data_IF_488919291143
#
_entry.id   IF_488919291143
#
_cell.length_a   1.000
_cell.length_b   1.000
_cell.length_c   1.000
_cell.angle_alpha   90.00
_cell.angle_beta   90.00
_cell.angle_gamma   90.00
#
_symmetry.space_group_name_H-M   'P 1'
#
loop_
_entity.id
_entity.type
_entity.pdbx_description
1 polymer ?
#
# COMPACT_ATOMS: atom_id res chain seq x y z
N UNK A 1 -42.58 34.55 -79.65
CA UNK A 1 -43.18 35.40 -78.46
C UNK A 1 -44.55 34.94 -78.03
N UNK A 2 -45.05 35.05 -78.91
CA UNK A 2 -46.75 34.12 -78.81
C UNK A 2 -46.42 32.83 -77.78
N UNK A 3 -45.67 31.97 -78.03
CA UNK A 3 -45.68 30.39 -77.88
C UNK A 3 -44.90 30.40 -76.48
N UNK A 4 -43.73 31.56 -76.41
CA UNK A 4 -43.35 31.66 -74.51
C UNK A 4 -44.40 32.26 -73.72
N UNK A 5 -45.17 33.06 -73.83
CA UNK A 5 -46.33 33.71 -73.42
C UNK A 5 -47.25 32.82 -73.22
N UNK A 6 -47.52 31.72 -74.44
CA UNK A 6 -48.99 31.33 -74.06
C UNK A 6 -48.72 29.94 -73.40
N UNK A 7 -47.71 29.31 -73.21
CA UNK A 7 -47.33 28.31 -72.11
C UNK A 7 -47.55 28.19 -71.26
N UNK A 8 -48.52 27.17 -70.42
CA UNK A 8 -49.34 27.36 -69.22
C UNK A 8 -48.68 26.29 -68.08
N UNK A 9 -47.95 24.98 -68.70
CA UNK A 9 -46.94 23.97 -67.79
C UNK A 9 -46.08 23.47 -68.05
N UNK A 10 -44.68 24.36 -67.63
CA UNK A 10 -45.03 25.19 -66.85
C UNK A 10 -45.26 27.13 -67.89
N UNK A 11 -45.90 27.81 -66.69
CA UNK A 11 -46.10 28.90 -67.60
C UNK A 11 -44.68 29.87 -67.32
N UNK A 12 -44.10 29.84 -68.94
CA UNK A 12 -42.54 30.04 -69.06
C UNK A 12 -42.83 31.67 -68.32
N UNK A 13 -43.18 32.58 -69.48
CA UNK A 13 -43.39 34.05 -69.00
C UNK A 13 -43.68 34.47 -67.43
N UNK A 14 -44.81 34.08 -66.58
CA UNK A 14 -44.79 33.80 -65.45
C UNK A 14 -44.33 33.37 -64.07
N UNK A 15 -42.88 32.34 -64.68
CA UNK A 15 -42.02 31.64 -63.59
C UNK A 15 -40.98 32.28 -64.22
N UNK A 16 -41.01 33.75 -65.32
CA UNK A 16 -39.32 34.35 -65.56
C UNK A 16 -38.53 33.43 -66.50
N UNK A 17 -38.85 32.58 -67.25
CA UNK A 17 -37.92 31.57 -67.77
C UNK A 17 -36.98 32.83 -68.60
N UNK A 18 -35.52 32.02 -69.22
CA UNK A 18 -34.82 32.85 -70.08
C UNK A 18 -35.72 32.87 -71.45
N UNK A 19 -35.74 33.26 -71.64
CA UNK A 19 -36.26 33.90 -73.37
C UNK A 19 -34.98 33.28 -74.56
N UNK A 20 -33.87 33.45 -74.24
CA UNK A 20 -33.10 31.78 -75.42
C UNK A 20 -33.66 30.72 -74.90
N UNK A 21 -34.77 29.92 -75.65
CA UNK A 21 -35.17 28.79 -75.84
C UNK A 21 -34.52 27.28 -76.03
N UNK A 22 -32.97 27.75 -76.28
CA UNK A 22 -31.93 26.85 -76.76
C UNK A 22 -31.49 26.11 -75.37
N UNK A 23 -31.55 26.82 -74.54
CA UNK A 23 -31.21 26.85 -72.99
C UNK A 23 -32.03 25.35 -72.61
N UNK A 24 -33.36 25.36 -73.10
CA UNK A 24 -34.25 24.08 -72.77
C UNK A 24 -34.78 23.07 -73.23
N UNK A 25 -35.01 23.78 -74.68
CA UNK A 25 -35.44 23.12 -75.51
C UNK A 25 -34.49 22.74 -77.08
N UNK A 26 -34.91 21.72 -77.95
CA UNK A 26 -34.29 21.22 -78.71
C UNK A 26 -35.22 21.88 -80.11
N UNK A 27 -34.50 22.63 -81.13
CA UNK A 27 -35.36 23.25 -82.13
C UNK A 27 -35.99 22.27 -82.68
N UNK A 28 -35.83 20.27 -83.24
CA UNK A 28 -36.17 20.04 -83.58
C UNK A 28 -37.11 18.55 -83.12
N UNK A 29 -37.19 18.99 -81.60
CA UNK A 29 -38.45 18.26 -80.92
C UNK A 29 -38.89 18.99 -79.51
N UNK A 30 -39.65 19.65 -79.80
CA UNK A 30 -40.29 20.35 -79.02
C UNK A 30 -41.37 19.34 -77.77
N UNK A 31 -40.46 19.37 -77.09
CA UNK A 31 -41.53 18.52 -76.01
C UNK A 31 -40.38 19.08 -74.41
N UNK A 32 -40.46 18.42 -73.53
CA UNK A 32 -40.28 18.06 -72.54
C UNK A 32 -38.68 19.54 -71.90
N UNK A 33 -38.63 20.02 -71.29
CA UNK A 33 -37.23 20.25 -70.81
C UNK A 33 -35.78 19.42 -71.03
N UNK A 34 -34.96 19.74 -72.10
CA UNK A 34 -33.49 18.98 -72.01
C UNK A 34 -32.73 19.71 -70.76
N UNK A 35 -32.90 20.46 -70.16
CA UNK A 35 -32.14 20.98 -69.32
C UNK A 35 -31.89 20.24 -68.36
N UNK A 36 -30.14 19.65 -68.19
CA UNK A 36 -29.63 18.71 -67.01
C UNK A 36 -29.03 19.30 -66.06
N UNK A 37 -30.03 19.80 -64.96
CA UNK A 37 -28.88 19.80 -64.00
C UNK A 37 -27.62 19.19 -62.96
N UNK A 38 -27.79 18.10 -63.72
CA UNK A 38 -26.11 17.65 -63.32
C UNK A 38 -25.14 17.51 -63.88
N UNK A 39 -24.98 18.85 -65.39
CA UNK A 39 -24.25 19.44 -65.78
C UNK A 39 -23.56 20.81 -65.14
N UNK A 40 -24.30 20.74 -63.88
CA UNK A 40 -24.24 22.72 -63.05
C UNK A 40 -23.55 22.55 -61.81
N UNK A 41 -23.10 23.40 -61.22
CA UNK A 41 -22.75 23.28 -59.77
C UNK A 41 -23.33 22.89 -58.85
N UNK A 42 -24.95 22.63 -58.89
CA UNK A 42 -25.31 22.10 -58.15
C UNK A 42 -26.96 20.91 -59.19
N UNK A 43 -26.49 19.80 -59.25
CA UNK A 43 -26.84 18.64 -59.18
C UNK A 43 -27.62 18.73 -58.37
N UNK A 44 -29.51 18.31 -59.03
CA UNK A 44 -30.86 17.62 -58.22
C UNK A 44 -30.72 16.11 -57.49
N UNK A 45 -29.79 15.88 -56.59
CA UNK A 45 -29.72 14.94 -55.95
C UNK A 45 -30.52 14.82 -54.79
N UNK A 46 -31.20 13.58 -54.56
CA UNK A 46 -31.94 13.47 -53.23
C UNK A 46 -33.24 14.05 -53.06
N UNK A 47 -33.58 14.52 -51.69
CA UNK A 47 -35.36 15.41 -51.80
C UNK A 47 -35.15 16.51 -52.93
N UNK A 48 -33.84 16.80 -53.28
CA UNK A 48 -33.96 17.58 -54.61
C UNK A 48 -34.44 17.01 -56.15
N UNK A 49 -34.71 16.17 -55.82
CA UNK A 49 -35.04 15.42 -56.96
C UNK A 49 -36.64 15.31 -57.02
N UNK A 50 -36.55 16.35 -58.12
CA UNK A 50 -38.32 16.64 -58.60
C UNK A 50 -38.99 17.79 -58.56
N UNK A 51 -37.85 19.09 -57.62
CA UNK A 51 -38.41 20.12 -56.91
C UNK A 51 -38.75 20.44 -58.72
N UNK A 52 -39.87 22.07 -58.45
CA UNK A 52 -40.04 22.62 -59.31
C UNK A 52 -39.05 23.95 -59.44
N UNK A 53 -39.05 24.17 -60.66
CA UNK A 53 -37.89 25.45 -61.28
C UNK A 53 -38.26 26.27 -60.21
N UNK A 54 -39.20 26.96 -59.93
CA UNK A 54 -39.57 28.01 -59.54
C UNK A 54 -39.52 27.97 -57.85
N UNK A 55 -39.28 27.03 -57.48
CA UNK A 55 -38.62 26.59 -56.34
C UNK A 55 -37.58 27.53 -55.82
N UNK A 56 -36.27 27.22 -56.79
CA UNK A 56 -34.81 27.96 -56.24
C UNK A 56 -34.92 28.90 -57.16
N UNK A 57 -35.62 29.24 -58.31
CA UNK A 57 -35.33 30.38 -59.39
C UNK A 57 -36.44 31.34 -58.93
N UNK A 58 -36.83 31.16 -57.49
CA UNK A 58 -38.08 32.80 -57.44
C UNK A 58 -37.46 33.78 -57.45
N UNK A 59 -36.51 33.96 -57.29
CA UNK A 59 -35.82 35.22 -57.60
C UNK A 59 -34.74 35.58 -59.25
N UNK A 60 -35.27 34.89 -60.37
CA UNK A 60 -34.47 34.38 -61.34
C UNK A 60 -33.38 33.04 -61.25
N UNK A 61 -33.09 33.12 -62.77
CA UNK A 61 -32.35 32.08 -62.60
C UNK A 61 -30.68 32.31 -63.20
N UNK A 62 -30.35 33.45 -62.23
CA UNK A 62 -28.90 33.58 -62.60
C UNK A 62 -28.80 33.98 -60.95
N UNK A 63 -27.23 33.51 -60.71
CA UNK A 63 -26.96 33.53 -59.25
C UNK A 63 -27.66 33.11 -58.38
N UNK A 64 -28.49 31.75 -59.01
CA UNK A 64 -29.36 31.26 -57.55
C UNK A 64 -28.17 30.33 -56.52
N UNK A 65 -28.09 31.17 -55.44
CA UNK A 65 -27.47 30.24 -54.37
C UNK A 65 -27.67 28.78 -54.50
N UNK A 66 -26.30 28.37 -53.96
CA UNK A 66 -26.33 26.72 -53.63
C UNK A 66 -26.02 26.25 -52.38
N UNK A 67 -25.71 27.11 -51.51
CA UNK A 67 -25.37 26.60 -49.93
C UNK A 67 -27.01 26.50 -49.50
N UNK A 68 -26.78 25.61 -48.37
CA UNK A 68 -28.11 24.78 -47.60
C UNK A 68 -28.92 26.55 -46.95
N UNK A 69 -27.98 26.92 -46.26
CA UNK A 69 -28.28 28.41 -45.21
C UNK A 69 -29.41 29.42 -46.31
N UNK A 70 -28.85 29.62 -47.18
CA UNK A 70 -28.85 30.88 -48.33
C UNK A 70 -30.60 30.07 -48.44
N UNK A 71 -31.13 28.66 -48.86
CA UNK A 71 -32.14 28.47 -48.93
C UNK A 71 -32.94 27.87 -47.84
N UNK A 72 -32.55 27.20 -46.92
CA UNK A 72 -33.18 26.77 -46.12
C UNK A 72 -33.24 27.37 -44.01
N UNK A 73 -32.63 28.42 -44.54
CA UNK A 73 -32.37 29.41 -43.09
C UNK A 73 -34.37 29.46 -42.44
N UNK A 74 -34.70 29.33 -42.99
CA UNK A 74 -36.87 29.45 -42.92
C UNK A 74 -36.65 28.07 -42.08
N UNK A 75 -36.61 26.90 -42.50
CA UNK A 75 -36.23 25.80 -41.73
C UNK A 75 -35.22 25.79 -40.41
N UNK A 76 -34.25 26.07 -40.80
CA UNK A 76 -32.92 26.22 -39.61
C UNK A 76 -33.92 26.66 -38.21
N UNK A 77 -34.61 28.14 -38.39
CA UNK A 77 -35.37 28.92 -37.69
C UNK A 77 -36.45 28.63 -37.37
N UNK A 78 -37.15 27.85 -38.10
CA UNK A 78 -38.55 27.45 -37.86
C UNK A 78 -38.71 25.53 -36.66
N UNK A 79 -37.51 25.12 -37.14
CA UNK A 79 -37.09 23.78 -36.30
C UNK A 79 -37.13 24.06 -34.68
N UNK A 80 -37.82 22.90 -34.29
CA UNK A 80 -38.07 23.47 -32.59
C UNK A 80 -37.68 21.93 -31.73
N UNK A 81 -37.53 21.10 -32.66
CA UNK A 81 -37.09 19.46 -31.98
C UNK A 81 -35.80 18.46 -33.03
N UNK A 82 -34.41 19.31 -32.47
CA UNK A 82 -33.84 20.27 -31.79
C UNK A 82 -34.08 21.64 -32.27
N UNK A 83 -34.69 22.35 -31.11
CA UNK A 83 -34.73 23.94 -31.97
C UNK A 83 -32.94 24.61 -32.53
N UNK A 84 -32.65 24.75 -33.39
CA UNK A 84 -30.90 24.78 -33.88
C UNK A 84 -30.92 26.34 -33.55
N UNK A 85 -31.89 27.36 -33.56
CA UNK A 85 -31.33 28.90 -33.34
C UNK A 85 -30.98 29.05 -32.05
N UNK A 86 -32.22 28.92 -31.17
CA UNK A 86 -32.02 28.66 -29.40
C UNK A 86 -30.41 27.49 -29.24
N UNK A 87 -30.33 26.50 -29.72
CA UNK A 87 -29.42 25.81 -29.09
C UNK A 87 -27.76 26.04 -29.78
N UNK A 88 -28.26 27.44 -30.79
CA UNK A 88 -27.09 28.32 -31.64
C UNK A 88 -26.77 27.22 -32.37
N UNK A 89 -26.45 26.17 -32.93
CA UNK A 89 -26.14 25.16 -34.10
C UNK A 89 -25.07 26.16 -35.39
N UNK A 90 -24.40 25.56 -36.17
CA UNK A 90 -23.77 26.09 -37.05
C UNK A 90 -24.67 25.78 -38.31
N UNK A 91 -24.71 26.94 -38.75
CA UNK A 91 -24.95 27.17 -40.17
C UNK A 91 -24.47 26.02 -41.46
N UNK A 92 -23.31 25.39 -41.09
CA UNK A 92 -23.33 24.39 -41.83
C UNK A 92 -23.74 22.84 -41.81
N UNK A 93 -24.88 22.86 -42.33
CA UNK A 93 -25.79 21.79 -42.47
C UNK A 93 -24.79 20.47 -42.53
N UNK A 94 -24.44 20.45 -43.74
CA UNK A 94 -23.44 19.03 -43.72
C UNK A 94 -22.73 18.17 -42.69
N UNK A 95 -22.51 19.39 -41.32
CA UNK A 95 -21.84 18.41 -40.43
C UNK A 95 -23.01 17.14 -39.84
N UNK A 96 -24.63 17.55 -39.92
CA UNK A 96 -25.47 17.03 -39.30
C UNK A 96 -26.79 16.20 -40.32
N UNK A 97 -26.56 16.67 -41.74
CA UNK A 97 -27.42 16.36 -42.29
C UNK A 97 -27.57 16.05 -43.46
N UNK A 98 -27.53 15.26 -44.60
CA UNK A 98 -27.42 15.34 -46.25
C UNK A 98 -28.61 15.43 -46.71
N UNK A 99 -27.99 15.78 -48.15
CA UNK A 99 -29.05 16.00 -49.16
C UNK A 99 -30.28 14.90 -49.36
N UNK A 100 -30.17 13.87 -49.14
CA UNK A 100 -31.52 12.64 -49.28
C UNK A 100 -32.32 12.92 -48.52
N UNK A 101 -32.28 13.43 -47.04
CA UNK A 101 -33.22 13.44 -46.04
C UNK A 101 -32.75 14.66 -44.48
N UNK A 102 -33.71 15.21 -44.07
CA UNK A 102 -33.10 15.71 -43.10
C UNK A 102 -33.25 15.08 -41.55
N UNK A 103 -34.04 14.03 -41.59
CA UNK A 103 -34.05 12.93 -40.66
C UNK A 103 -34.22 11.73 -40.96
N UNK A 104 -33.23 11.09 -40.26
CA UNK A 104 -32.43 11.07 -39.22
C UNK A 104 -31.23 11.87 -39.78
N UNK A 105 -31.05 12.97 -38.57
CA UNK A 105 -29.32 13.39 -38.32
C UNK A 105 -28.69 12.89 -37.96
N UNK A 106 -27.34 12.92 -38.01
CA UNK A 106 -26.35 12.04 -37.57
C UNK A 106 -25.03 12.97 -37.17
N UNK A 107 -24.57 12.87 -36.01
CA UNK A 107 -23.06 13.47 -35.87
C UNK A 107 -22.31 12.49 -35.15
N UNK A 108 -21.19 12.57 -35.45
CA UNK A 108 -20.26 11.40 -34.97
C UNK A 108 -19.12 12.57 -33.60
N UNK A 109 -19.52 11.78 -32.54
CA UNK A 109 -18.54 12.22 -31.31
C UNK A 109 -17.50 11.38 -30.84
N UNK A 110 -16.77 10.78 -31.92
CA UNK A 110 -15.56 9.76 -31.49
C UNK A 110 -13.96 10.55 -30.83
N UNK A 111 -14.77 12.26 -30.50
CA UNK A 111 -13.54 12.98 -29.54
C UNK A 111 -13.95 13.15 -28.36
N UNK A 112 -15.32 12.59 -27.70
CA UNK A 112 -15.57 12.15 -26.82
C UNK A 112 -16.79 11.41 -26.77
N UNK A 113 -16.62 10.23 -26.64
CA UNK A 113 -17.51 8.93 -26.45
C UNK A 113 -18.99 9.16 -25.37
N UNK A 114 -20.13 9.37 -25.84
CA UNK A 114 -21.66 10.00 -24.79
C UNK A 114 -21.84 8.44 -24.93
N UNK A 115 -21.01 8.53 -23.57
CA UNK A 115 -21.68 7.17 -22.28
C UNK A 115 -21.90 7.38 -20.68
N UNK A 116 -22.60 6.34 -20.68
CA UNK A 116 -23.18 6.47 -18.78
C UNK A 116 -23.95 7.77 -19.14
N UNK A 117 -24.16 8.61 -18.03
CA UNK A 117 -25.13 9.72 -17.92
C UNK A 117 -25.32 10.25 -18.90
N UNK A 118 -23.87 10.95 -19.59
CA UNK A 118 -23.70 11.97 -20.97
C UNK A 118 -24.15 11.23 -21.83
N UNK A 119 -24.95 9.95 -22.45
CA UNK A 119 -25.54 9.44 -23.11
C UNK A 119 -26.87 10.50 -23.55
N UNK A 120 -27.45 10.93 -22.75
CA UNK A 120 -28.73 11.64 -22.90
C UNK A 120 -29.14 13.15 -22.86
N UNK A 121 -27.68 13.54 -22.43
CA UNK A 121 -27.60 15.27 -22.50
C UNK A 121 -27.98 15.70 -23.93
N UNK A 122 -28.20 16.73 -23.67
CA UNK A 122 -28.83 17.82 -25.41
C UNK A 122 -27.34 18.47 -25.47
N UNK A 123 -26.94 18.50 -26.98
CA UNK A 123 -26.36 19.47 -27.53
C UNK A 123 -25.52 20.81 -26.71
N UNK A 124 -26.86 21.09 -26.50
CA UNK A 124 -26.40 22.43 -25.54
C UNK A 124 -26.20 22.85 -24.53
N UNK A 125 -26.52 21.50 -23.52
CA UNK A 125 -25.66 21.89 -22.30
C UNK A 125 -24.21 21.45 -21.95
N UNK A 126 -23.49 20.73 -23.26
CA UNK A 126 -22.28 19.90 -23.65
C UNK A 126 -21.60 21.46 -23.90
N UNK A 127 -22.30 21.77 -25.32
CA UNK A 127 -21.58 23.00 -26.04
C UNK A 127 -21.76 24.14 -25.46
N UNK A 128 -22.27 24.49 -24.71
CA UNK A 128 -22.99 26.13 -24.15
C UNK A 128 -23.20 26.77 -25.04
N UNK A 129 -23.64 27.04 -26.04
CA UNK A 129 -23.99 27.75 -27.43
C UNK A 129 -22.38 27.22 -28.34
N UNK A 130 -21.42 27.58 -27.94
CA UNK A 130 -20.11 27.24 -28.63
C UNK A 130 -19.54 26.10 -28.90
N UNK A 131 -19.95 25.31 -30.19
CA UNK A 131 -19.69 24.04 -30.73
C UNK A 131 -18.09 24.03 -31.17
N UNK A 132 -17.32 25.58 -30.99
CA UNK A 132 -15.65 25.33 -31.23
C UNK A 132 -14.94 25.29 -30.35
N UNK A 133 -14.68 25.17 -28.99
CA UNK A 133 -13.97 25.04 -27.78
C UNK A 133 -14.89 24.93 -26.66
N UNK A 134 -15.60 23.20 -27.10
CA UNK A 134 -15.87 22.64 -25.78
C UNK A 134 -15.47 21.81 -24.97
N UNK A 135 -14.83 21.70 -23.56
CA UNK A 135 -13.96 20.98 -22.89
C UNK A 135 -14.29 19.59 -22.65
N UNK A 136 -13.03 18.98 -23.21
CA UNK A 136 -13.38 17.23 -22.87
C UNK A 136 -12.80 16.73 -21.99
N UNK A 137 -12.00 17.54 -20.85
CA UNK A 137 -11.78 17.03 -19.63
C UNK A 137 -13.39 17.09 -18.61
N UNK A 138 -13.11 16.28 -17.70
CA UNK A 138 -14.13 16.36 -16.26
C UNK A 138 -14.20 17.60 -15.72
N UNK A 139 -13.24 18.25 -15.00
CA UNK A 139 -13.12 19.62 -14.66
C UNK A 139 -13.39 20.83 -15.32
N UNK A 140 -13.30 20.75 -16.99
CA UNK A 140 -13.67 21.74 -17.80
C UNK A 140 -15.52 22.11 -17.51
N UNK A 141 -15.93 20.76 -17.07
CA UNK A 141 -17.31 21.23 -17.29
C UNK A 141 -18.09 21.03 -15.51
N UNK A 142 -17.51 19.84 -14.88
CA UNK A 142 -17.96 19.71 -13.32
C UNK A 142 -16.92 20.25 -12.14
N UNK A 143 -16.24 21.09 -12.65
CA UNK A 143 -15.36 22.43 -11.46
C UNK A 143 -16.06 23.03 -10.81
N UNK A 144 -17.73 22.87 -11.03
CA UNK A 144 -19.27 23.71 -9.62
C UNK A 144 -19.10 22.34 -8.82
N UNK A 145 -19.43 21.30 -9.50
CA UNK A 145 -19.78 20.07 -8.57
C UNK A 145 -18.62 19.92 -7.71
N UNK A 146 -17.41 19.74 -8.38
CA UNK A 146 -15.88 19.34 -7.71
C UNK A 146 -15.94 20.59 -5.84
N UNK A 147 -15.99 21.84 -6.54
CA UNK A 147 -15.99 22.82 -5.37
C UNK A 147 -17.29 22.45 -4.41
N UNK A 148 -18.56 22.15 -5.08
CA UNK A 148 -19.66 22.33 -4.18
C UNK A 148 -19.88 20.79 -3.73
N UNK A 149 -19.11 19.89 -3.53
CA UNK A 149 -19.19 18.92 -2.66
C UNK A 149 -18.83 18.82 -1.43
N UNK A 150 -19.54 18.26 -0.69
CA UNK A 150 -19.20 18.38 0.97
C UNK A 150 -19.06 16.99 1.74
N UNK A 151 -19.00 15.84 1.15
CA UNK A 151 -18.99 14.70 1.71
C UNK A 151 -18.24 13.86 0.45
N UNK A 152 -16.75 13.36 0.60
CA UNK A 152 -15.73 14.50 1.09
C UNK A 152 -15.96 15.83 0.59
N UNK A 153 -15.69 16.51 1.39
CA UNK A 153 -15.23 17.97 0.57
C UNK A 153 -13.78 18.39 -0.48
N UNK A 154 -14.32 17.76 -1.51
CA UNK A 154 -13.27 18.07 -2.53
C UNK A 154 -12.48 18.61 -2.84
N UNK A 155 -12.57 20.26 -2.71
CA UNK A 155 -11.88 21.37 -2.64
C UNK A 155 -10.66 21.61 -1.30
N UNK A 156 -11.50 21.32 -0.26
CA UNK A 156 -10.93 21.02 1.35
C UNK A 156 -9.85 20.39 0.85
N UNK A 157 -10.09 19.24 1.15
CA UNK A 157 -9.42 17.89 1.00
C UNK A 157 -8.30 17.78 -0.13
N UNK A 158 -8.27 18.91 -0.98
CA UNK A 158 -7.17 18.89 -2.26
C UNK A 158 -7.04 17.56 -3.21
N UNK A 159 -8.42 16.93 -3.45
CA UNK A 159 -8.39 15.79 -4.45
C UNK A 159 -7.83 16.33 -5.56
N UNK A 160 -7.22 15.48 -6.68
CA UNK A 160 -7.18 15.49 -7.63
C UNK A 160 -8.07 15.80 -8.76
N UNK A 161 -7.47 16.43 -9.58
CA UNK A 161 -8.89 17.14 -10.74
C UNK A 161 -8.93 15.83 -11.67
N UNK A 162 -8.03 14.79 -11.58
CA UNK A 162 -8.30 13.67 -12.61
C UNK A 162 -9.36 13.09 -12.17
N UNK A 163 -10.28 13.16 -12.42
CA UNK A 163 -11.86 12.62 -11.49
C UNK A 163 -11.64 10.71 -11.85
N UNK A 164 -11.26 10.49 -13.02
CA UNK A 164 -11.75 8.87 -13.66
C UNK A 164 -10.55 8.04 -12.83
N UNK A 165 -9.68 8.71 -12.08
CA UNK A 165 -9.09 8.23 -10.51
C UNK A 165 -9.82 7.23 -9.70
N UNK A 166 -10.92 8.15 -9.43
CA UNK A 166 -12.07 7.92 -8.56
C UNK A 166 -13.83 7.33 -8.84
N UNK A 167 -13.85 8.05 -10.01
CA UNK A 167 -15.25 7.97 -10.91
C UNK A 167 -15.62 7.68 -11.88
N UNK A 168 -16.37 6.87 -12.05
CA UNK A 168 -17.01 6.73 -13.58
C UNK A 168 -17.98 7.86 -13.73
N UNK A 169 -18.29 7.43 -15.77
CA UNK A 169 -19.26 8.24 -16.19
C UNK A 169 -20.98 7.68 -15.72
N UNK A 170 -21.04 6.24 -15.41
CA UNK A 170 -22.23 5.47 -15.36
C UNK A 170 -22.69 5.68 -13.97
N UNK A 171 -21.80 5.21 -12.81
CA UNK A 171 -21.86 5.80 -11.37
C UNK A 171 -21.72 6.51 -10.67
N UNK A 172 -21.77 8.39 -10.76
CA UNK A 172 -21.02 8.85 -10.39
C UNK A 172 -20.51 9.21 -8.51
N UNK A 173 -22.03 8.64 -8.18
CA UNK A 173 -22.26 8.87 -6.32
C UNK A 173 -21.40 7.63 -5.86
N UNK A 174 -20.34 6.45 -6.77
CA UNK A 174 -19.77 5.60 -5.80
C UNK A 174 -18.27 5.92 -6.77
N UNK A 175 -17.35 6.38 -5.68
CA UNK A 175 -16.53 6.78 -5.99
C UNK A 175 -15.55 5.13 -5.33
N UNK A 176 -14.85 4.84 -6.35
CA UNK A 176 -14.31 3.77 -6.10
C UNK A 176 -12.32 4.11 -6.20
N UNK A 177 -11.08 3.92 -5.04
CA UNK A 177 -9.83 3.94 -5.59
C UNK A 177 -9.02 2.64 -4.77
N UNK A 178 -8.78 1.69 -5.67
CA UNK A 178 -8.41 0.76 -5.22
C UNK A 178 -6.46 1.18 -4.98
N UNK A 179 -6.49 1.08 -3.39
CA UNK A 179 -5.03 1.05 -2.61
C UNK A 179 -4.34 -0.46 -2.92
N UNK A 180 -4.99 -1.35 -3.13
CA UNK A 180 -4.50 -2.73 -3.94
C UNK A 180 -3.14 -2.66 -4.99
N UNK A 181 -3.28 -1.50 -5.63
CA UNK A 181 -2.37 -1.80 -6.58
C UNK A 181 -1.54 -0.44 -6.32
N UNK A 182 -1.18 0.23 -4.96
CA UNK A 182 -0.26 1.43 -4.90
C UNK A 182 1.13 0.49 -4.05
N UNK A 183 1.96 1.19 -4.34
CA UNK A 183 3.09 0.66 -2.54
C UNK A 183 2.62 1.09 -1.35
N UNK A 184 1.38 1.16 -0.97
CA UNK A 184 0.85 1.30 0.62
C UNK A 184 -0.72 0.38 -0.02
N UNK A 185 -0.87 -0.77 0.04
CA UNK A 185 -2.29 -1.24 0.53
C UNK A 185 -2.89 -1.62 1.81
N UNK A 186 -3.82 -0.93 1.70
CA UNK A 186 -4.55 -0.22 3.18
C UNK A 186 -4.94 -2.00 3.72
N UNK A 187 -4.17 -2.44 4.55
CA UNK A 187 -4.52 -3.80 5.15
C UNK A 187 -4.66 -3.59 6.78
N UNK A 188 -5.06 -4.49 7.39
CA UNK A 188 -5.25 -4.16 9.16
C UNK A 188 -5.95 -3.56 9.21
N UNK A 189 -5.38 -2.63 10.35
CA UNK A 189 -5.71 -1.47 11.16
C UNK A 189 -6.00 -0.28 10.20
N UNK A 190 -5.31 -0.17 8.90
CA UNK A 190 -5.23 0.60 7.74
C UNK A 190 -6.56 0.78 7.18
N UNK A 191 -7.54 -0.27 6.94
CA UNK A 191 -8.47 -0.79 5.93
C UNK A 191 -9.66 0.00 5.74
N UNK A 192 -9.51 1.22 7.08
CA UNK A 192 -11.07 2.08 7.27
C UNK A 192 -10.56 3.70 7.19
N UNK A 193 -9.44 3.97 7.01
CA UNK A 193 -8.89 5.00 7.26
C UNK A 193 -9.30 5.94 5.88
N UNK A 194 -9.49 7.60 7.05
CA UNK A 194 -10.03 8.35 5.52
C UNK A 194 -8.84 8.76 4.84
N UNK A 195 -8.78 9.07 3.80
CA UNK A 195 -7.75 9.83 2.88
C UNK A 195 -7.06 10.70 3.42
N UNK A 196 -7.90 11.87 3.84
CA UNK A 196 -6.94 13.05 4.49
C UNK A 196 -5.98 12.25 5.86
N UNK A 197 -6.31 11.33 6.49
CA UNK A 197 -5.12 11.16 7.13
C UNK A 197 -4.22 10.60 6.57
N UNK A 198 -3.83 10.35 5.81
CA UNK A 198 -2.50 10.38 5.27
C UNK A 198 -2.38 11.62 3.88
N UNK A 199 -3.37 11.77 3.31
CA UNK A 199 -3.39 12.88 2.52
C UNK A 199 -3.88 14.36 2.75
N UNK A 200 -3.15 14.42 4.45
CA UNK A 200 -2.97 16.26 4.55
C UNK A 200 -2.47 16.98 3.97
N UNK A 201 -1.57 16.78 3.37
CA UNK A 201 -0.79 17.80 2.69
C UNK A 201 -0.38 17.61 0.65
N UNK A 202 -1.32 16.48 0.20
CA UNK A 202 -1.47 16.17 -0.70
C UNK A 202 -1.45 14.36 -1.13
N UNK A 203 -1.95 14.34 -2.07
CA UNK A 203 -1.58 12.87 -2.83
C UNK A 203 -0.30 12.18 -3.62
N UNK A 204 0.68 13.40 -3.51
CA UNK A 204 1.94 12.91 -3.77
C UNK A 204 3.23 12.27 -2.95
N UNK A 205 3.94 11.63 -2.74
CA UNK A 205 5.05 11.30 -1.80
C UNK A 205 5.15 11.07 -0.92
N UNK A 206 3.46 10.54 -0.51
CA UNK A 206 3.57 10.03 0.78
C UNK A 206 4.16 8.90 1.61
N UNK A 207 5.12 9.20 2.55
CA UNK A 207 5.90 8.10 3.25
C UNK A 207 5.00 6.54 3.69
N UNK A 208 5.78 5.92 3.46
CA UNK A 208 5.06 4.17 3.78
C UNK A 208 5.79 3.80 4.56
N UNK A 209 6.49 4.35 5.64
CA UNK A 209 7.49 4.07 6.62
C UNK A 209 6.28 4.46 7.76
N UNK A 210 6.74 3.03 8.68
CA UNK A 210 5.85 3.16 9.76
C UNK A 210 6.12 4.26 11.00
N UNK A 211 7.20 4.53 11.35
CA UNK A 211 7.63 5.54 11.92
C UNK A 211 7.29 7.15 11.16
N UNK A 212 7.22 7.40 10.08
CA UNK A 212 6.79 8.26 9.10
C UNK A 212 5.33 8.81 9.99
N UNK A 213 4.89 8.22 10.44
CA UNK A 213 3.56 8.47 11.17
C UNK A 213 3.14 8.27 12.28
N UNK A 214 3.71 7.68 12.71
CA UNK A 214 3.48 6.77 14.04
C UNK A 214 5.09 7.21 14.81
N UNK A 215 5.75 8.05 14.45
CA UNK A 215 6.99 8.70 15.61
C UNK A 215 5.77 9.35 16.85
N UNK A 216 5.00 10.31 16.44
CA UNK A 216 4.30 10.57 18.18
C UNK A 216 3.56 9.29 18.65
N UNK A 217 3.28 7.93 17.84
CA UNK A 217 2.73 7.15 19.12
C UNK A 217 3.97 6.50 19.86
N UNK A 218 4.90 5.99 18.89
CA UNK A 218 6.44 5.12 19.66
C UNK A 218 7.04 6.55 20.65
N UNK A 219 7.00 7.85 20.35
CA UNK A 219 7.68 8.42 21.57
C UNK A 219 6.27 9.03 23.02
N UNK A 220 5.14 8.46 22.79
CA UNK A 220 4.22 8.63 23.92
C UNK A 220 3.94 6.66 24.17
N UNK A 221 4.56 6.17 23.98
CA UNK A 221 4.48 5.06 25.05
C UNK A 221 5.17 4.83 25.64
N UNK A 222 4.08 4.29 27.02
CA UNK A 222 5.00 3.92 28.32
C UNK A 222 5.32 2.47 28.48
N UNK A 223 4.76 1.66 28.21
CA UNK A 223 4.63 0.58 28.62
C UNK A 223 4.97 -0.34 27.14
N UNK A 224 6.02 -0.88 26.90
CA UNK A 224 7.40 -0.41 27.45
C UNK A 224 7.50 1.05 27.19
N UNK A 225 8.31 1.70 27.49
CA UNK A 225 8.66 3.10 26.90
C UNK A 225 9.59 3.15 25.94
N UNK A 226 9.40 3.39 24.39
CA UNK A 226 10.13 3.00 23.42
C UNK A 226 11.23 4.12 23.37
N UNK A 227 11.26 5.43 23.55
CA UNK A 227 11.85 6.38 23.39
C UNK A 227 12.77 5.91 24.56
N UNK A 228 12.73 5.69 25.62
CA UNK A 228 13.43 5.87 27.00
C UNK A 228 14.41 4.68 26.31
N UNK A 229 13.34 3.14 26.29
CA UNK A 229 14.58 2.26 26.23
C UNK A 229 15.35 1.83 24.85
N UNK A 230 15.10 3.01 23.41
CA UNK A 230 16.52 3.33 22.46
C UNK A 230 15.67 2.02 21.56
N UNK A 231 14.01 1.37 21.49
CA UNK A 231 13.57 0.74 20.34
C UNK A 231 13.98 1.08 18.95
N UNK A 232 14.55 0.50 18.02
CA UNK A 232 14.63 0.43 16.94
C UNK A 232 13.13 1.29 16.48
N UNK A 233 13.31 2.17 15.52
CA UNK A 233 12.30 2.57 14.29
C UNK A 233 11.51 1.44 13.15
N UNK A 234 12.19 0.64 13.18
CA UNK A 234 11.37 -0.24 12.18
C UNK A 234 10.57 -1.16 12.88
N UNK A 235 9.57 -0.63 12.92
CA UNK A 235 8.21 -1.21 13.39
C UNK A 235 8.03 -2.49 13.41
N UNK A 236 8.48 -3.02 12.20
CA UNK A 236 7.68 -5.00 11.69
C UNK A 236 8.40 -5.65 12.20
N UNK A 237 9.90 -4.98 13.13
CA UNK A 237 10.58 -6.29 14.26
C UNK A 237 9.62 -6.44 14.98
N UNK A 238 8.88 -5.98 15.56
CA UNK A 238 8.04 -6.00 16.58
C UNK A 238 6.19 -6.50 16.66
N UNK A 239 6.26 -5.33 15.58
CA UNK A 239 4.46 -5.40 15.51
C UNK A 239 3.95 -5.35 14.41
N UNK A 240 2.39 -5.53 13.84
CA UNK A 240 2.24 -5.62 12.70
C UNK A 240 1.62 -4.54 12.55
N UNK A 241 0.58 -4.43 10.90
CA UNK A 241 -0.74 -3.39 10.65
C UNK A 241 -1.86 -4.22 11.33
N UNK A 242 -2.13 -4.94 12.06
CA UNK A 242 -3.45 -5.53 12.16
C UNK A 242 -3.33 -5.37 13.70
N UNK A 243 -2.64 -5.08 14.78
CA UNK A 243 -2.61 -4.65 16.20
C UNK A 243 -1.01 -4.03 16.35
N UNK A 244 -0.94 -3.27 17.19
CA UNK A 244 -0.12 -2.62 17.94
C UNK A 244 0.17 -3.69 19.01
N UNK A 245 -0.72 -4.04 19.95
CA UNK A 245 -0.66 -5.02 20.97
C UNK A 245 -1.12 -6.10 20.75
N UNK A 246 -0.90 -7.58 21.11
CA UNK A 246 0.47 -7.40 21.56
C UNK A 246 1.86 -7.50 20.52
N UNK A 247 3.06 -7.00 21.15
CA UNK A 247 4.74 -7.50 20.36
C UNK A 247 4.46 -8.71 19.99
N UNK A 248 4.76 -8.71 18.25
CA UNK A 248 5.02 -10.19 18.21
C UNK A 248 6.39 -10.64 17.84
N UNK A 249 7.28 -10.14 18.98
CA UNK A 249 8.54 -10.11 18.70
C UNK A 249 9.14 -11.47 19.22
N UNK A 250 9.53 -12.60 19.15
CA UNK A 250 9.99 -13.99 19.50
C UNK A 250 11.29 -14.22 19.55
N UNK A 251 11.10 -13.96 21.00
CA UNK A 251 13.30 -14.34 21.55
C UNK A 251 13.20 -15.90 21.23
N UNK A 252 12.53 -16.60 21.03
CA UNK A 252 13.26 -18.18 21.15
C UNK A 252 13.72 -18.93 19.46
N UNK A 253 13.40 -17.65 18.86
CA UNK A 253 13.92 -17.66 17.65
C UNK A 253 15.45 -17.08 17.61
N UNK A 254 15.30 -16.50 18.44
CA UNK A 254 17.40 -15.40 18.61
C UNK A 254 18.25 -16.78 19.32
N UNK A 255 19.60 -15.92 19.30
CA UNK A 255 20.95 -17.34 19.52
C UNK A 255 20.58 -17.37 20.98
N UNK A 256 19.22 -16.29 21.98
CA UNK A 256 18.81 -16.86 23.21
C UNK A 256 18.11 -16.52 23.62
N UNK A 257 17.29 -17.74 24.04
CA UNK A 257 15.64 -17.99 23.95
C UNK A 257 15.35 -17.50 25.99
N UNK A 258 15.06 -16.87 26.17
CA UNK A 258 14.57 -16.30 27.64
C UNK A 258 13.77 -17.39 28.07
N UNK A 259 14.35 -18.05 28.83
CA UNK A 259 14.12 -19.32 29.66
C UNK A 259 14.98 -19.81 30.87
N UNK A 260 14.10 -20.60 31.76
CA UNK A 260 14.45 -20.26 33.23
C UNK A 260 14.56 -19.19 33.68
N UNK A 261 15.38 -18.41 34.68
CA UNK A 261 15.21 -17.69 35.66
C UNK A 261 15.13 -16.08 34.32
N UNK A 262 15.65 -16.43 33.14
CA UNK A 262 15.32 -15.31 32.40
C UNK A 262 14.16 -14.97 31.91
N UNK A 263 13.01 -16.20 31.68
CA UNK A 263 11.90 -16.47 30.89
C UNK A 263 10.68 -14.99 31.42
N UNK A 264 11.21 -13.89 32.43
CA UNK A 264 10.71 -12.73 32.71
C UNK A 264 11.17 -11.62 32.81
N UNK A 265 12.47 -12.26 32.13
CA UNK A 265 13.58 -10.45 31.87
C UNK A 265 12.76 -9.51 30.72
N UNK A 266 13.05 -8.04 31.74
CA UNK A 266 12.34 -6.89 30.64
C UNK A 266 13.46 -6.62 29.78
N UNK A 267 13.15 -6.08 28.81
CA UNK A 267 14.11 -5.82 27.39
C UNK A 267 15.11 -5.17 27.80
N UNK A 268 15.21 -3.90 28.81
CA UNK A 268 16.05 -2.95 29.64
C UNK A 268 17.03 -3.86 30.25
N UNK A 269 16.94 -4.81 31.24
CA UNK A 269 17.67 -5.66 31.78
C UNK A 269 18.59 -6.06 30.77
N UNK A 270 18.51 -6.48 29.76
CA UNK A 270 19.91 -6.99 28.64
C UNK A 270 20.46 -5.88 27.95
N UNK A 271 19.60 -5.20 27.24
CA UNK A 271 19.41 -3.90 26.35
C UNK A 271 20.02 -2.88 26.66
N UNK A 272 20.14 -2.68 28.10
CA UNK A 272 20.69 -1.15 28.51
C UNK A 272 21.84 -0.50 27.85
N UNK A 273 22.40 -1.04 27.00
CA UNK A 273 23.46 -0.25 25.89
C UNK A 273 22.92 -0.38 24.40
N UNK A 274 21.22 -0.82 24.26
CA UNK A 274 21.26 -1.02 23.34
C UNK A 274 20.72 -2.13 22.67
N UNK A 275 20.00 -2.60 21.75
CA UNK A 275 19.38 -3.74 20.79
C UNK A 275 20.59 -5.11 20.27
N UNK A 276 21.82 -3.76 19.75
CA UNK A 276 23.08 -4.18 18.89
C UNK A 276 24.05 -4.76 19.63
N UNK A 277 24.46 -6.42 19.52
CA UNK A 277 25.48 -6.68 19.97
C UNK A 277 25.28 -7.35 21.17
N UNK A 278 23.67 -7.61 21.63
CA UNK A 278 24.04 -7.72 23.29
C UNK A 278 24.60 -8.91 23.89
N UNK A 279 25.61 -8.79 24.61
CA UNK A 279 26.36 -10.43 25.45
C UNK A 279 25.34 -11.32 25.35
N UNK A 280 25.54 -12.34 24.70
CA UNK A 280 24.95 -13.71 25.50
C UNK A 280 25.59 -14.44 26.67
N UNK A 281 26.97 -14.44 26.95
CA UNK A 281 28.12 -15.17 27.96
C UNK A 281 27.63 -14.42 29.51
N UNK A 282 26.87 -15.57 30.09
CA UNK A 282 26.75 -15.94 31.77
C UNK A 282 27.62 -14.62 32.49
N UNK A 283 28.62 -14.59 32.25
CA UNK A 283 29.88 -13.92 33.06
C UNK A 283 29.91 -12.20 32.30
N UNK A 284 29.34 -11.79 31.17
CA UNK A 284 29.25 -10.79 30.60
C UNK A 284 28.44 -9.77 31.54
N UNK A 285 27.57 -10.67 31.76
CA UNK A 285 26.18 -10.12 33.01
C UNK A 285 26.56 -10.16 34.22
N UNK A 286 26.78 -11.69 34.73
CA UNK A 286 27.23 -12.04 35.54
C UNK A 286 28.65 -11.72 36.82
N UNK A 287 29.15 -11.04 36.00
CA UNK A 287 30.37 -10.81 36.47
C UNK A 287 30.65 -10.50 37.97
N UNK A 288 29.70 -9.66 38.38
CA UNK A 288 29.65 -8.96 39.89
C UNK A 288 28.96 -9.76 40.83
N UNK A 289 28.43 -11.25 40.28
CA UNK A 289 27.89 -12.43 41.25
C UNK A 289 28.42 -13.10 41.61
N UNK A 290 29.54 -13.46 40.29
CA UNK A 290 30.14 -14.46 40.28
C UNK A 290 31.56 -13.70 41.36
N UNK A 291 32.27 -12.53 41.11
CA UNK A 291 32.84 -12.04 42.40
C UNK A 291 32.59 -12.00 43.54
N UNK A 292 31.32 -11.54 43.64
CA UNK A 292 30.90 -11.87 45.05
C UNK A 292 30.29 -12.87 45.55
N UNK A 293 30.55 -14.19 44.82
CA UNK A 293 30.23 -15.41 45.68
C UNK A 293 31.18 -15.73 46.48
N UNK A 294 31.01 -15.83 48.10
CA UNK A 294 31.73 -16.37 49.12
C UNK A 294 32.01 -17.67 49.15
N UNK A 295 30.92 -18.60 48.67
CA UNK A 295 30.76 -19.99 49.64
C UNK A 295 30.53 -20.76 48.11
N UNK A 296 31.50 -21.31 47.72
CA UNK A 296 32.58 -21.35 47.36
C UNK A 296 33.38 -20.00 46.80
N UNK A 297 33.86 -19.75 47.23
CA UNK A 297 34.90 -18.18 46.85
C UNK A 297 35.17 -18.71 45.07
N UNK A 298 34.45 -18.03 44.40
CA UNK A 298 35.02 -18.75 42.81
C UNK A 298 36.19 -17.79 42.52
N UNK A 299 36.77 -16.40 42.78
CA UNK A 299 37.51 -15.69 42.60
C UNK A 299 39.15 -16.49 43.38
N UNK A 300 39.14 -16.67 44.34
CA UNK A 300 39.89 -17.41 45.08
C UNK A 300 40.12 -18.87 44.35
N UNK A 301 38.77 -19.40 44.49
CA UNK A 301 39.32 -20.80 43.79
C UNK A 301 39.59 -20.87 42.13
N UNK A 302 39.65 -19.60 41.73
CA UNK A 302 40.00 -19.46 39.91
C UNK A 302 39.04 -20.55 39.15
N UNK A 303 37.92 -20.34 39.73
CA UNK A 303 37.21 -20.90 38.96
C UNK A 303 36.46 -20.46 37.70
N UNK A 304 36.32 -21.35 36.37
CA UNK A 304 35.79 -20.74 34.90
C UNK A 304 35.19 -20.09 34.98
N UNK A 305 34.71 -19.24 34.06
CA UNK A 305 33.70 -18.21 33.72
C UNK A 305 32.02 -18.84 32.87
N UNK A 306 32.63 -20.22 32.45
CA UNK A 306 31.65 -20.63 31.65
C UNK A 306 30.71 -21.50 32.93
N UNK A 307 29.54 -20.37 33.40
CA UNK A 307 28.91 -20.86 34.55
C UNK A 307 27.96 -22.17 34.17
N UNK A 308 27.67 -22.36 33.06
CA UNK A 308 27.18 -23.67 32.28
C UNK A 308 27.58 -24.83 32.59
N UNK A 309 29.04 -25.45 33.21
CA UNK A 309 30.07 -26.27 34.02
C UNK A 309 29.31 -26.64 34.89
N UNK A 310 28.51 -25.64 35.70
CA UNK A 310 28.48 -26.14 37.30
C UNK A 310 26.75 -25.90 37.78
N UNK A 311 26.48 -24.61 36.93
CA UNK A 311 24.96 -23.85 37.00
C UNK A 311 24.10 -24.00 35.76
N UNK A 312 22.68 -24.44 35.96
CA UNK A 312 21.58 -24.07 35.44
C UNK A 312 21.13 -23.14 35.46
N UNK A 313 20.64 -22.42 34.08
CA UNK A 313 19.32 -21.27 34.61
C UNK A 313 18.11 -21.45 35.27
N UNK A 314 17.39 -22.90 35.34
CA UNK A 314 16.42 -23.33 36.06
C UNK A 314 16.15 -23.63 37.22
N UNK A 315 17.71 -23.57 37.79
CA UNK A 315 17.70 -24.13 39.45
C UNK A 315 19.79 -23.62 39.07
N UNK A 316 19.94 -22.22 39.64
CA UNK A 316 20.69 -22.03 40.19
C UNK A 316 22.05 -22.51 41.26
N UNK A 317 21.17 -22.18 42.28
CA UNK A 317 21.17 -23.04 43.72
C UNK A 317 20.79 -24.51 43.86
N UNK A 318 20.70 -25.45 44.59
CA UNK A 318 22.86 -26.03 44.60
C UNK A 318 23.07 -26.00 43.27
N UNK A 319 24.67 -25.72 42.85
CA UNK A 319 25.26 -26.55 41.85
C UNK A 319 24.71 -27.69 41.46
N UNK A 320 24.96 -27.98 39.66
CA UNK A 320 24.63 -29.16 39.80
C UNK A 320 26.26 -30.42 39.24
N UNK A 321 27.23 -29.41 39.60
CA UNK A 321 28.50 -29.96 40.05
C UNK A 321 28.59 -31.09 40.27
N UNK A 322 28.54 -32.72 40.03
CA UNK A 322 28.68 -33.77 40.09
C UNK A 322 30.28 -34.02 40.87
N UNK A 323 30.25 -33.96 42.71
CA UNK A 323 31.65 -34.36 42.96
C UNK A 323 31.50 -36.28 43.56
N UNK A 324 30.72 -36.95 43.67
CA UNK A 324 30.65 -37.57 44.17
C UNK A 324 31.01 -39.00 42.85
N UNK A 325 31.01 -38.74 41.57
CA UNK A 325 30.88 -38.93 40.28
C UNK A 325 32.44 -38.69 39.84
N UNK A 326 33.17 -37.58 39.76
CA UNK A 326 34.04 -37.09 39.12
C UNK A 326 35.31 -37.19 40.23
N UNK A 327 34.86 -37.07 41.34
CA UNK A 327 36.13 -37.42 42.27
C UNK A 327 35.90 -37.70 43.73
N UNK A 328 35.90 -37.22 45.15
CA UNK A 328 36.16 -38.31 45.95
C UNK A 328 34.53 -38.03 46.93
N UNK A 329 33.62 -38.83 46.90
CA UNK A 329 32.48 -39.43 47.21
C UNK A 329 32.17 -38.62 48.62
N UNK A 330 31.59 -37.46 48.72
CA UNK A 330 31.04 -36.66 50.15
C UNK A 330 29.43 -35.99 50.10
N UNK A 331 28.90 -36.42 48.87
CA UNK A 331 27.20 -36.66 48.91
C UNK A 331 26.91 -37.84 49.14
N UNK A 332 27.73 -39.21 49.28
CA UNK A 332 27.57 -39.98 49.74
C UNK A 332 28.00 -40.66 50.54
N UNK A 333 27.77 -42.13 51.06
CA UNK A 333 28.55 -43.13 52.08
C UNK A 333 28.45 -42.42 53.71
N UNK A 334 29.65 -42.62 54.26
CA UNK A 334 29.51 -42.13 55.65
C UNK A 334 30.06 -40.95 55.37
N UNK A 335 30.38 -40.15 54.35
CA UNK A 335 30.80 -38.46 54.67
C UNK A 335 29.34 -37.62 54.46
N UNK A 336 28.19 -38.30 53.54
CA UNK A 336 26.89 -37.41 53.41
C UNK A 336 26.57 -36.70 54.67
N UNK A 337 26.32 -35.59 54.90
CA UNK A 337 25.75 -34.84 55.59
C UNK A 337 26.46 -34.36 56.84
N UNK A 338 27.67 -34.65 56.72
CA UNK A 338 28.73 -34.37 57.61
C UNK A 338 29.64 -33.16 57.48
N UNK A 339 29.51 -32.32 56.21
CA UNK A 339 30.40 -30.98 56.16
C UNK A 339 29.38 -30.38 55.24
N UNK A 340 29.97 -29.28 55.60
CA UNK A 340 29.07 -27.93 54.92
C UNK A 340 29.53 -27.06 53.86
N UNK A 341 30.83 -26.79 53.70
CA UNK A 341 31.89 -26.16 52.84
C UNK A 341 33.01 -27.06 52.20
N UNK A 342 33.45 -26.52 51.23
CA UNK A 342 34.21 -27.12 49.99
C UNK A 342 35.89 -27.00 51.34
N UNK A 343 35.70 -26.00 51.75
CA UNK A 343 37.62 -25.09 52.83
C UNK A 343 37.37 -26.52 53.83
N UNK A 344 36.45 -27.16 54.07
CA UNK A 344 36.47 -28.17 55.63
C UNK A 344 37.10 -29.09 55.09
N UNK A 345 37.35 -30.06 53.66
CA UNK A 345 38.23 -31.09 53.43
C UNK A 345 39.68 -30.38 52.28
N UNK A 346 39.03 -28.76 51.78
CA UNK A 346 39.91 -28.09 51.11
C UNK A 346 40.96 -27.60 51.63
N UNK A 347 41.97 -27.31 52.40
CA UNK A 347 42.86 -26.93 52.91
C UNK A 347 43.28 -25.62 52.23
N UNK A 348 43.80 -25.81 51.18
CA UNK A 348 43.82 -24.48 50.66
C UNK A 348 42.68 -23.71 49.78
N UNK A 349 41.91 -22.68 50.31
CA UNK A 349 40.72 -22.21 49.39
C UNK A 349 41.43 -21.40 47.95
N UNK A 350 42.54 -21.56 47.57
CA UNK A 350 43.14 -21.50 46.28
C UNK A 350 43.23 -22.37 45.36
N UNK A 351 43.43 -23.77 45.76
CA UNK A 351 44.11 -24.34 45.45
C UNK A 351 43.30 -26.03 45.95
N UNK A 352 42.25 -26.30 45.43
CA UNK A 352 41.36 -27.27 45.70
C UNK A 352 41.91 -28.50 45.49
N UNK A 353 43.08 -28.53 45.17
CA UNK A 353 43.98 -30.20 44.89
C UNK A 353 44.34 -30.13 45.96
N UNK A 354 44.56 -29.52 46.64
CA UNK A 354 44.83 -29.88 48.38
C UNK A 354 44.08 -29.81 49.03
N UNK A 355 44.15 -30.69 49.95
CA UNK A 355 42.71 -31.60 50.62
C UNK A 355 43.82 -32.47 52.22
N UNK A 356 43.01 -32.24 53.19
CA UNK A 356 42.88 -33.04 54.30
C UNK A 356 42.32 -34.51 54.65
N UNK A 357 42.65 -35.65 54.63
CA UNK A 357 42.06 -36.77 54.86
C UNK A 357 42.13 -36.75 56.75
N UNK A 358 42.93 -36.14 57.44
CA UNK A 358 43.76 -36.17 58.36
C UNK A 358 43.26 -34.88 59.53
N UNK A 359 42.86 -33.93 59.12
CA UNK A 359 42.41 -32.91 59.67
C UNK A 359 41.20 -32.86 60.30
N UNK A 360 40.10 -34.07 59.55
CA UNK A 360 38.78 -34.68 60.12
C UNK A 360 39.29 -35.63 61.65
N UNK A 361 38.24 -35.33 62.56
CA UNK A 361 38.26 -35.93 63.43
C UNK A 361 38.01 -37.76 63.62
N UNK A 362 38.20 -38.34 62.86
CA UNK A 362 38.69 -39.64 62.98
C UNK A 362 40.01 -40.23 62.63
N UNK A 363 40.91 -39.18 62.42
CA UNK A 363 42.29 -39.43 61.50
C UNK A 363 43.44 -38.84 61.97
N UNK A 364 42.80 -37.73 63.26
CA UNK A 364 43.64 -36.98 63.62
C UNK A 364 45.61 -37.21 64.91
N UNK A 365 44.35 -38.66 65.48
CA UNK A 365 45.35 -39.44 65.80
C UNK A 365 46.01 -40.33 65.04
N UNK A 366 47.58 -39.69 64.52
CA UNK A 366 48.57 -40.92 64.18
C UNK A 366 48.71 -41.98 64.58
N UNK A 367 48.81 -41.99 66.15
CA UNK A 367 49.13 -43.90 67.23
C UNK A 367 48.31 -44.92 66.70
N UNK A 368 46.43 -44.44 66.51
CA UNK A 368 45.54 -45.22 66.50
C UNK A 368 46.08 -45.58 64.98
N UNK A 369 45.59 -44.60 63.71
CA UNK A 369 46.09 -44.98 62.41
C UNK A 369 46.83 -45.72 62.40
N UNK A 370 48.02 -45.62 63.12
CA UNK A 370 49.55 -46.50 62.60
C UNK A 370 49.09 -47.54 62.89
N UNK A 371 48.68 -48.01 64.43
CA UNK A 371 48.25 -48.93 64.72
C UNK A 371 46.91 -50.01 63.98
N UNK A 372 46.38 -49.42 63.53
CA UNK A 372 44.92 -49.74 62.56
C UNK A 372 45.24 -50.09 61.37
N UNK A 373 46.36 -49.29 60.33
CA UNK A 373 47.48 -49.89 59.49
C UNK A 373 48.15 -50.32 59.72
N UNK A 374 48.82 -51.42 61.18
CA UNK A 374 50.02 -51.89 61.13
C UNK A 374 49.86 -53.32 60.13
N UNK A 375 51.04 -53.26 59.22
CA UNK A 375 51.36 -54.09 58.61
C UNK A 375 51.16 -53.80 56.57
N UNK A 376 49.79 -53.11 56.87
CA UNK A 376 49.46 -52.90 55.12
C UNK A 376 50.64 -52.04 54.24
N UNK A 377 50.79 -52.49 53.31
CA UNK A 377 52.11 -52.15 52.84
C UNK A 377 51.62 -50.78 51.66
N UNK A 378 52.26 -49.96 52.08
CA UNK A 378 52.21 -48.83 51.24
C UNK A 378 51.64 -47.32 51.91
N UNK A 379 51.16 -47.66 53.13
CA UNK A 379 50.46 -47.01 54.04
C UNK A 379 51.45 -46.45 54.71
N UNK A 380 51.19 -44.75 54.87
CA UNK A 380 51.79 -43.41 55.13
C UNK A 380 50.70 -42.63 55.76
N UNK A 381 51.10 -41.99 57.02
CA UNK A 381 49.83 -41.26 57.80
C UNK A 381 50.40 -39.73 56.88
N UNK A 382 49.54 -39.29 55.16
CA UNK A 382 49.05 -38.35 54.42
C UNK A 382 47.95 -39.10 54.01
N UNK A 383 47.36 -37.40 54.01
CA UNK A 383 46.40 -37.77 53.05
C UNK A 383 46.65 -37.89 51.39
N UNK A 384 47.33 -38.30 50.74
CA UNK A 384 47.39 -38.48 49.54
C UNK A 384 47.23 -40.18 49.77
N UNK A 385 48.24 -40.78 50.45
CA UNK A 385 48.25 -42.31 50.82
C UNK A 385 46.93 -42.76 51.32
N UNK A 386 46.17 -41.91 51.91
CA UNK A 386 44.87 -42.23 52.46
C UNK A 386 44.05 -42.26 51.38
N UNK A 387 43.85 -41.33 50.39
CA UNK A 387 43.01 -41.14 49.22
C UNK A 387 43.18 -42.36 48.52
N UNK A 388 45.17 -42.25 47.98
CA UNK A 388 45.03 -43.82 47.01
C UNK A 388 44.60 -45.37 47.82
N UNK A 389 44.31 -45.45 49.46
CA UNK A 389 43.92 -46.75 49.94
C UNK A 389 42.49 -47.02 49.52
N UNK A 390 42.09 -45.47 50.08
CA UNK A 390 40.35 -45.18 50.19
C UNK A 390 39.64 -44.42 49.18
N UNK A 391 40.05 -44.76 47.96
CA UNK A 391 38.94 -44.05 47.25
C UNK A 391 37.79 -43.41 46.96
N UNK A 392 37.11 -44.28 47.88
CA UNK A 392 35.22 -44.27 47.90
C UNK A 392 35.23 -43.79 49.09
N UNK A 393 35.99 -43.57 50.37
CA UNK A 393 35.94 -43.11 51.94
C UNK A 393 35.42 -44.22 52.56
N UNK A 394 35.61 -45.41 52.33
CA UNK A 394 35.72 -46.93 53.27
C UNK A 394 37.44 -47.84 52.58
#
# INVERSE_FOLDING_TARGET
>A
MPDYNGTTNPNHAAAQFPTDCTICHDETAWGNSTFDHGTTSFPLTGGHSGVACTQCHSNGYQGTPTNCDDCHMPDYNGTTDPNHAAAQFPSDCTQCHDETAWIPSSYDHNGYPLIGSHATVSCDQCHNGNYNNTPSTCDGCHMPDYNGTTNPDHAAAQFPMDCALCHDETAWNNSTFDHSTTDFPLTGGHAGVNCIACHSNGYQGIPTNCDACHMPDYNGTTNPDHAAAQFPTDCAQCHNETSWTPSTFDHSATGFALTGGHAGASCLQCHSNGYQGTPTDCDACHMADFNATTNPDHQAAQFPTDCAQCHSISAWSPSTFDHDGMYFPIYSGTHNGEWNTCVECHTDPNDYSVFSCIDCHEHDDQAQVDNDHSGENGYSYNSAACFNCHPNGN
#
